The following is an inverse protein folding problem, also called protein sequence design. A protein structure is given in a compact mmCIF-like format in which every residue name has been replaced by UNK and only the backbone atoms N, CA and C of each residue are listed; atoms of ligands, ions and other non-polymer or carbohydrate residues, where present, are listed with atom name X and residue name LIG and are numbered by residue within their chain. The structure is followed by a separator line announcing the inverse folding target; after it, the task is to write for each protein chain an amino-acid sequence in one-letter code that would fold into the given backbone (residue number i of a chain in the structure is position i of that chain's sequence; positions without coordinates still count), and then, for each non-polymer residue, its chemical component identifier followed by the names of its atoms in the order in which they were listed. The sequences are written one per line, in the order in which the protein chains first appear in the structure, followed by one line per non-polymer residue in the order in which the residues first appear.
data_IF_480460174836
#
_entry.id   IF_480460174836
#
_cell.length_a   1.000
_cell.length_b   1.000
_cell.length_c   1.000
_cell.angle_alpha   90.00
_cell.angle_beta   90.00
_cell.angle_gamma   90.00
#
_symmetry.space_group_name_H-M   'P 1'
#
loop_
_entity.id
_entity.type
_entity.pdbx_description
1 polymer ?
#
# COMPACT_ATOMS: atom_id res chain seq x y z
N UNK A 1 -5.77 9.87 14.41
CA UNK A 1 -5.79 8.93 13.35
C UNK A 1 -4.72 8.09 13.07
N UNK A 2 -4.82 6.72 12.72
CA UNK A 2 -3.69 6.03 12.84
C UNK A 2 -3.58 5.00 11.24
N UNK A 3 -2.55 5.39 10.68
CA UNK A 3 -1.87 4.78 8.98
C UNK A 3 -1.22 3.72 9.15
N UNK A 4 -1.34 2.59 8.71
CA UNK A 4 -0.48 1.54 8.57
C UNK A 4 0.09 1.18 7.27
N UNK A 5 1.42 1.44 7.11
CA UNK A 5 2.13 1.76 5.06
C UNK A 5 2.48 0.16 5.85
N UNK A 6 2.12 -0.89 4.77
CA UNK A 6 2.35 -2.16 4.44
C UNK A 6 2.84 -2.20 2.87
N UNK A 7 4.41 -2.56 3.00
CA UNK A 7 5.46 -2.53 2.57
C UNK A 7 6.07 -4.12 2.05
N UNK A 8 6.06 -4.00 0.68
CA UNK A 8 6.06 -5.42 -0.30
C UNK A 8 7.46 -5.05 -0.76
N UNK A 9 8.87 -5.46 -1.07
CA UNK A 9 9.91 -5.08 -1.47
C UNK A 9 10.75 -6.20 -2.13
N UNK A 10 11.31 -5.81 -3.09
CA UNK A 10 12.84 -7.05 -2.63
C UNK A 10 14.09 -5.98 -2.84
N UNK A 11 14.19 -4.71 -3.05
CA UNK A 11 15.37 -4.14 -3.42
C UNK A 11 15.37 -2.67 -2.21
N UNK A 12 14.51 -2.41 -1.63
CA UNK A 12 14.31 -1.11 -0.40
C UNK A 12 13.41 -0.07 -0.89
N UNK A 13 13.10 0.43 -2.55
CA UNK A 13 12.61 1.33 -3.41
C UNK A 13 11.35 1.33 -2.52
N UNK A 14 11.08 0.34 -2.09
CA UNK A 14 9.19 -0.04 -1.39
C UNK A 14 9.55 1.01 -0.19
N UNK A 15 10.48 0.76 0.88
CA UNK A 15 10.67 0.65 1.81
C UNK A 15 11.58 2.24 1.94
N UNK A 16 11.71 2.42 0.70
CA UNK A 16 12.62 3.79 0.83
C UNK A 16 10.99 4.97 0.70
N UNK A 17 10.07 4.61 0.26
CA UNK A 17 8.90 5.78 0.11
C UNK A 17 7.85 5.67 1.55
N UNK A 18 7.95 4.53 1.61
CA UNK A 18 7.14 4.50 3.25
C UNK A 18 7.79 5.25 3.84
N UNK A 19 9.48 4.96 4.35
CA UNK A 19 10.03 6.36 4.76
C UNK A 19 10.18 7.67 4.80
N UNK A 20 9.88 8.10 3.84
CA UNK A 20 9.58 9.68 3.49
C UNK A 20 7.83 9.66 3.84
N UNK A 21 7.12 9.03 3.68
CA UNK A 21 5.90 9.18 3.58
C UNK A 21 5.95 9.31 5.44
N UNK A 22 6.27 8.63 6.35
CA UNK A 22 6.16 8.47 7.11
C UNK A 22 7.19 9.71 8.03
N UNK A 23 8.17 10.43 7.45
CA UNK A 23 8.82 11.38 7.73
C UNK A 23 7.67 12.81 7.62
N UNK A 24 6.78 12.66 6.58
CA UNK A 24 6.24 13.74 6.06
C UNK A 24 4.72 13.81 6.50
N UNK A 25 4.20 12.24 7.07
CA UNK A 25 2.57 12.39 7.59
C UNK A 25 3.05 11.77 9.22
N UNK A 26 3.52 11.87 9.70
CA UNK A 26 3.18 11.39 11.24
C UNK A 26 3.88 12.76 11.95
N UNK A 27 2.75 13.55 12.36
CA UNK A 27 2.80 14.81 13.12
C UNK A 27 1.55 13.94 14.38
N UNK A 28 1.53 15.55 15.43
CA UNK A 28 0.86 15.04 16.17
C UNK A 28 -1.25 13.99 16.29
N UNK A 29 -0.95 14.45 14.96
CA UNK A 29 -2.54 14.03 14.68
C UNK A 29 -2.52 12.52 14.14
N UNK A 30 -1.70 12.88 13.15
CA UNK A 30 -1.36 11.35 12.38
C UNK A 30 -0.64 10.73 12.87
N UNK A 31 -0.42 9.45 13.45
CA UNK A 31 0.33 8.64 13.81
C UNK A 31 0.91 7.33 12.36
N UNK A 32 1.94 7.22 12.40
CA UNK A 32 2.11 6.23 10.84
C UNK A 32 2.96 5.29 11.31
N UNK A 33 2.92 4.34 10.81
CA UNK A 33 4.08 3.02 11.42
C UNK A 33 4.08 2.22 9.95
N UNK A 34 5.31 2.05 9.70
CA UNK A 34 5.57 1.18 8.66
C UNK A 34 5.87 -0.05 8.92
N UNK A 35 5.32 -1.21 8.36
CA UNK A 35 5.62 -2.93 8.47
C UNK A 35 5.66 -3.57 7.27
N UNK A 36 6.72 -4.21 7.23
CA UNK A 36 7.14 -5.23 6.11
C UNK A 36 6.72 -6.20 5.99
N UNK A 37 6.12 -6.32 4.87
CA UNK A 37 4.97 -7.86 4.73
C UNK A 37 5.67 -9.11 5.33
N UNK A 38 6.68 -9.58 4.85
CA UNK A 38 7.76 -10.88 5.96
C UNK A 38 6.95 -10.95 7.11
N UNK A 39 6.88 -10.34 7.93
CA UNK A 39 6.19 -10.50 9.10
C UNK A 39 4.51 -9.98 9.64
N UNK A 40 3.87 -9.70 8.30
CA UNK A 40 2.82 -9.65 8.30
C UNK A 40 1.54 -10.69 8.35
N UNK A 41 0.55 -10.60 9.31
CA UNK A 41 -0.60 -12.01 8.52
C UNK A 41 -2.16 -10.69 8.23
N UNK A 42 -3.21 -11.80 7.73
CA UNK A 42 -4.12 -10.88 7.45
C UNK A 42 -4.79 -9.74 8.62
N UNK A 43 -4.46 -10.76 10.28
CA UNK A 43 -5.20 -10.42 11.16
C UNK A 43 -4.60 -8.86 11.37
N UNK A 44 -3.83 -8.05 10.29
CA UNK A 44 -3.31 -7.16 10.48
C UNK A 44 -4.41 -5.71 10.67
N UNK A 45 -4.98 -6.01 9.32
CA UNK A 45 -6.17 -5.50 9.05
C UNK A 45 -7.25 -5.31 9.99
N UNK A 46 -6.44 -5.81 11.40
CA UNK A 46 -8.01 -5.51 12.24
C UNK A 46 -7.76 -4.24 13.16
N UNK A 47 -6.59 -3.60 12.71
CA UNK A 47 -5.83 -2.56 13.27
C UNK A 47 -6.96 -1.27 12.54
N UNK A 48 -6.95 -0.36 13.92
CA UNK A 48 -7.83 0.68 13.93
C UNK A 48 -6.87 1.48 12.21
N UNK A 49 -7.50 2.52 11.82
CA UNK A 49 -7.72 3.60 10.88
C UNK A 49 -7.09 3.08 9.35
N UNK A 50 -6.35 3.41 8.35
CA UNK A 50 -6.43 3.40 7.56
C UNK A 50 -4.87 2.76 6.88
N UNK A 51 -5.23 2.08 5.63
CA UNK A 51 -4.15 1.59 5.10
C UNK A 51 -3.60 1.54 3.86
N UNK A 52 -1.94 1.89 3.80
CA UNK A 52 -1.34 2.40 2.47
C UNK A 52 -0.53 0.89 1.93
N UNK A 53 -0.79 0.54 0.84
CA UNK A 53 0.57 -0.35 0.47
C UNK A 53 0.81 -0.29 -0.40
N UNK A 54 2.53 -0.36 0.08
CA UNK A 54 3.25 0.41 -0.77
C UNK A 54 4.13 -1.12 -1.15
N UNK A 55 4.19 -1.24 -2.90
CA UNK A 55 4.68 -2.84 -2.94
C UNK A 55 5.38 -2.60 -4.55
N UNK A 56 6.19 -3.18 -4.48
CA UNK A 56 6.84 -3.46 -5.73
C UNK A 56 6.55 -4.45 -6.37
N UNK A 57 6.74 -4.41 -7.95
CA UNK A 57 6.27 -5.66 -8.92
C UNK A 57 7.58 -6.51 -9.01
N UNK A 58 7.50 -7.88 -8.98
CA UNK A 58 8.84 -9.22 -8.81
C UNK A 58 8.79 -9.38 -10.44
N UNK A 59 9.61 -9.38 -11.45
CA UNK A 59 9.58 -10.68 -12.30
C UNK A 59 8.51 -10.39 -12.88
N UNK A 60 7.94 -11.37 -13.87
CA UNK A 60 6.75 -11.65 -14.53
C UNK A 60 5.69 -10.76 -13.97
N UNK A 61 5.40 -10.32 -12.80
CA UNK A 61 4.11 -9.38 -12.46
C UNK A 61 3.53 -10.05 -11.02
N UNK A 62 4.40 -10.70 -10.54
CA UNK A 62 4.23 -11.45 -8.87
C UNK A 62 4.66 -10.28 -8.35
N UNK A 63 3.92 -10.58 -6.71
CA UNK A 63 4.10 -10.02 -5.55
C UNK A 63 5.45 -10.34 -5.07
N UNK A 64 6.52 -8.84 -4.61
CA UNK A 64 7.87 -9.37 -4.00
C UNK A 64 8.23 -10.30 -3.26
N UNK A 65 9.22 -10.91 -3.16
CA UNK A 65 9.33 -11.99 -1.84
C UNK A 65 8.95 -12.14 -0.67
N UNK A 66 8.91 -10.62 -0.04
CA UNK A 66 8.50 -10.89 1.48
C UNK A 66 6.98 -10.19 1.32
N UNK A 67 6.29 -10.16 0.29
CA UNK A 67 5.12 -10.49 0.28
C UNK A 67 4.38 -11.42 0.20
N UNK A 68 5.05 -12.17 -0.27
CA UNK A 68 4.20 -13.87 -1.33
C UNK A 68 3.61 -14.57 0.34
N UNK A 69 4.25 -14.62 1.49
CA UNK A 69 3.49 -15.37 2.85
C UNK A 69 2.21 -14.23 3.14
N UNK A 70 2.14 -13.33 2.88
CA UNK A 70 1.53 -12.22 3.31
C UNK A 70 -0.13 -12.33 2.13
N UNK A 71 0.41 -12.41 1.11
CA UNK A 71 -0.56 -12.22 -0.30
C UNK A 71 -1.54 -13.68 -0.22
N UNK A 72 -0.32 -14.72 -0.36
CA UNK A 72 -1.05 -16.45 -0.07
C UNK A 72 -2.02 -16.46 1.29
N UNK A 73 -1.56 -16.08 2.78
CA UNK A 73 -2.65 -15.84 3.48
C UNK A 73 -3.72 -15.32 3.09
N UNK A 74 -3.88 -14.16 2.50
CA UNK A 74 -5.03 -13.34 2.22
C UNK A 74 -5.96 -14.22 1.36
N UNK A 75 -5.27 -14.60 0.40
CA UNK A 75 -5.88 -15.69 -0.54
C UNK A 75 -6.70 -16.99 0.45
N UNK A 76 -5.91 -17.69 0.78
CA UNK A 76 -6.63 -18.84 1.97
C UNK A 76 -7.02 -18.68 2.95
N UNK A 77 -6.87 -17.60 3.47
CA UNK A 77 -8.56 -17.38 4.43
C UNK A 77 -9.27 -16.91 4.39
N UNK A 78 -8.89 -15.33 3.25
CA UNK A 78 -10.40 -15.13 2.79
C UNK A 78 -11.06 -13.91 3.86
N UNK A 79 -10.00 -13.14 4.67
CA UNK A 79 -11.11 -12.76 6.11
C UNK A 79 -11.79 -11.56 4.92
N UNK A 80 -12.84 -11.05 6.53
CA UNK A 80 -14.17 -10.01 5.99
C UNK A 80 -12.91 -9.11 5.98
N UNK A 81 -12.55 -8.42 4.69
CA UNK A 81 -12.35 -6.96 5.18
C UNK A 81 -13.58 -5.90 4.31
N UNK A 82 -14.13 -5.79 4.71
CA UNK A 82 -15.77 -5.06 4.72
C UNK A 82 -15.94 -3.73 5.53
N UNK A 83 -14.40 -3.47 6.55
CA UNK A 83 -14.11 -1.99 7.40
C UNK A 83 -13.23 -1.75 6.98
N UNK A 84 -12.53 -1.97 5.96
CA UNK A 84 -10.70 -1.82 5.98
C UNK A 84 -10.81 -0.80 4.73
N UNK A 85 -10.54 0.43 4.79
CA UNK A 85 -10.30 1.65 3.76
C UNK A 85 -8.75 1.07 3.85
N UNK A 86 -8.29 1.28 2.26
CA UNK A 86 -6.75 1.31 2.28
C UNK A 86 -6.73 2.44 0.69
N UNK A 87 -5.08 2.30 0.47
CA UNK A 87 -4.54 2.66 -0.82
C UNK A 87 -3.39 2.25 -1.38
N UNK A 88 -3.52 2.17 -2.55
CA UNK A 88 -2.04 1.22 -3.08
C UNK A 88 -1.28 2.16 -3.99
N UNK A 89 -0.14 2.31 -3.44
CA UNK A 89 0.86 2.58 -4.12
C UNK A 89 2.21 1.67 -4.99
N UNK A 90 1.83 1.45 -6.26
CA UNK A 90 2.74 0.20 -6.82
C UNK A 90 4.07 0.93 -7.19
N UNK A 91 4.81 0.27 -7.46
CA UNK A 91 5.97 0.69 -8.26
C UNK A 91 6.30 -0.52 -8.89
N UNK A 92 6.67 -0.12 -10.10
CA UNK A 92 7.03 -1.15 -11.43
C UNK A 92 8.17 -0.35 -12.38
N UNK A 93 8.33 -0.95 -13.58
CA UNK A 93 9.30 -0.51 -14.47
C UNK A 93 7.96 -0.73 -16.07
N UNK A 94 7.94 0.49 -16.76
CA UNK A 94 6.99 0.52 -18.28
C UNK A 94 7.89 -0.47 -19.25
N UNK A 95 9.47 -0.75 -18.95
CA UNK A 95 10.62 -1.51 -19.86
C UNK A 95 9.76 -2.64 -19.69
N UNK A 96 9.03 -3.38 -18.78
CA UNK A 96 8.29 -4.54 -18.54
C UNK A 96 6.73 -4.49 -18.50
N UNK A 97 6.44 -3.61 -20.04
CA UNK A 97 4.90 -3.36 -20.01
C UNK A 97 3.69 -4.30 -19.73
N UNK A 98 4.05 -5.43 -19.76
CA UNK A 98 2.70 -6.64 -19.68
C UNK A 98 2.84 -6.93 -18.30
N UNK A 99 3.63 -6.70 -17.52
CA UNK A 99 3.35 -6.87 -16.03
C UNK A 99 3.69 -5.36 -14.96
N UNK A 100 3.95 -4.26 -15.71
CA UNK A 100 3.85 -3.14 -15.05
C UNK A 100 3.23 -2.91 -14.17
N UNK A 101 3.25 -2.71 -12.27
CA UNK A 101 2.58 -2.33 -11.87
C UNK A 101 1.68 -3.60 -10.74
N UNK A 102 1.94 -4.80 -11.73
CA UNK A 102 1.55 -5.95 -11.51
C UNK A 102 1.21 -6.71 -9.88
N UNK A 103 2.22 -5.81 -9.07
CA UNK A 103 2.59 -6.44 -7.45
C UNK A 103 1.71 -5.53 -6.86
N UNK A 104 1.31 -4.26 -6.90
CA UNK A 104 0.26 -3.30 -6.46
C UNK A 104 -0.76 -3.84 -7.20
N UNK A 105 -1.72 -4.12 -8.44
CA UNK A 105 -2.60 -4.52 -8.27
C UNK A 105 -3.65 -5.87 -8.10
N UNK A 106 -2.25 -6.81 -7.73
CA UNK A 106 -2.73 -7.81 -7.27
C UNK A 106 -3.43 -7.96 -6.11
N UNK A 107 -2.34 -6.70 -5.48
CA UNK A 107 -3.33 -6.43 -3.75
C UNK A 107 -3.99 -5.75 -3.99
N UNK A 108 -4.32 -4.87 -5.12
CA UNK A 108 -5.82 -4.08 -5.33
C UNK A 108 -6.71 -5.01 -5.38
N UNK A 109 -6.50 -6.07 -6.28
CA UNK A 109 -7.46 -7.25 -6.49
C UNK A 109 -8.23 -7.85 -5.43
N UNK A 110 -7.04 -8.54 -4.50
CA UNK A 110 -7.53 -9.27 -3.25
C UNK A 110 -8.08 -8.45 -2.80
N UNK A 111 -7.90 -7.15 -2.07
CA UNK A 111 -8.56 -6.24 -1.25
C UNK A 111 -9.95 -6.34 -1.28
N UNK A 112 -10.30 -5.74 -2.49
CA UNK A 112 -11.22 -5.52 -3.10
C UNK A 112 -12.67 -6.81 -3.00
N UNK A 113 -11.95 -8.18 -3.49
CA UNK A 113 -12.60 -9.29 -3.23
C UNK A 113 -12.77 -9.26 -2.11
N UNK A 114 -12.25 -9.39 -1.22
CA UNK A 114 -12.21 -9.30 0.53
C UNK A 114 -13.45 -8.54 0.81
N UNK A 115 -13.35 -7.39 -0.22
CA UNK A 115 -14.67 -6.33 0.85
C UNK A 115 -13.98 -4.89 0.84
N UNK A 116 -12.49 -4.62 1.00
CA UNK A 116 -12.07 -3.41 1.27
C UNK A 116 -12.22 -2.56 0.32
N UNK A 117 -12.28 -0.85 0.81
CA UNK A 117 -12.79 0.04 -0.04
C UNK A 117 -11.56 0.56 -0.17
N UNK A 118 -11.31 0.73 -1.45
CA UNK A 118 -9.94 1.80 -1.79
C UNK A 118 -10.41 3.12 -1.88
N UNK A 119 -9.45 4.34 -0.97
CA UNK A 119 -9.23 5.57 -1.24
C UNK A 119 -8.90 5.94 -2.39
N UNK A 120 -9.22 6.63 -3.54
CA UNK A 120 -8.78 7.12 -4.45
C UNK A 120 -8.73 5.84 -5.23
N UNK A 121 -7.59 6.36 -6.37
CA UNK A 121 -7.07 5.17 -7.06
C UNK A 121 -5.92 4.92 -7.07
N UNK A 122 -5.14 3.91 -7.80
CA UNK A 122 -4.22 3.05 -7.55
C UNK A 122 -3.30 4.10 -8.35
N UNK A 123 -1.63 4.41 -7.15
CA UNK A 123 -0.94 4.75 -8.14
C UNK A 123 -0.08 4.03 -8.56
N UNK A 124 0.74 4.28 -10.03
CA UNK A 124 1.72 3.09 -10.51
C UNK A 124 2.81 4.22 -10.64
N UNK A 125 3.81 3.93 -10.06
CA UNK A 125 5.36 4.77 -10.47
C UNK A 125 5.91 4.16 -11.45
N UNK A 126 6.63 4.64 -12.20
CA UNK A 126 7.61 4.27 -13.31
C UNK A 126 9.05 4.16 -13.18
N UNK A 127 9.58 3.39 -12.82
CA UNK A 127 10.63 3.71 -13.26
C UNK A 127 11.75 3.90 -14.12
N UNK A 128 11.25 4.04 -15.17
CA UNK A 128 11.60 4.54 -16.56
C UNK A 128 11.32 5.93 -16.34
N UNK A 129 10.36 6.48 -15.92
CA UNK A 129 10.29 7.80 -16.23
C UNK A 129 11.31 8.67 -15.91
N UNK A 130 12.21 8.74 -14.41
CA UNK A 130 13.54 9.35 -14.15
C UNK A 130 12.55 9.99 -12.49
N UNK A 131 11.24 10.47 -12.59
CA UNK A 131 10.94 10.31 -11.20
C UNK A 131 10.93 9.44 -10.34
N UNK A 132 11.72 10.48 -9.33
CA UNK A 132 11.72 9.16 -7.90
C UNK A 132 10.49 8.86 -7.29
N UNK A 133 10.23 7.89 -7.22
CA UNK A 133 9.22 7.42 -6.15
C UNK A 133 8.42 8.16 -4.94
N UNK A 134 9.67 8.65 -4.18
CA UNK A 134 9.71 8.72 -2.71
C UNK A 134 9.15 10.49 -2.80
N UNK A 135 9.20 11.43 -4.23
CA UNK A 135 9.41 12.54 -4.55
C UNK A 135 7.40 12.52 -4.77
N UNK A 136 7.11 11.23 -5.73
CA UNK A 136 5.67 11.08 -6.72
C UNK A 136 4.99 10.81 -5.08
N UNK A 137 5.43 10.20 -4.59
CA UNK A 137 4.46 9.73 -3.06
C UNK A 137 4.53 11.16 -2.60
N UNK A 138 5.43 11.82 -1.76
CA UNK A 138 4.68 13.05 -1.22
C UNK A 138 4.01 14.18 -1.86
N UNK A 139 4.30 13.82 -3.21
CA UNK A 139 3.07 14.92 -3.85
C UNK A 139 1.65 14.52 -3.50
N UNK A 140 1.92 13.15 -4.47
CA UNK A 140 0.10 12.43 -4.52
C UNK A 140 -0.59 12.18 -2.87
N UNK A 141 0.45 11.65 -1.77
CA UNK A 141 -0.22 11.60 -0.92
C UNK A 141 -0.31 12.73 0.19
N UNK A 142 -0.40 14.07 -0.67
CA UNK A 142 -0.78 15.30 -0.31
C UNK A 142 -2.63 15.16 -0.10
N UNK A 143 -2.84 14.93 -1.40
CA UNK A 143 -4.37 14.49 -1.95
C UNK A 143 -4.68 13.29 -1.51
N UNK A 144 -4.49 12.33 -1.12
CA UNK A 144 -4.32 10.84 -0.85
C UNK A 144 -5.16 10.81 0.68
N UNK A 145 -3.87 11.92 1.60
CA UNK A 145 -4.11 11.60 2.95
C UNK A 145 -5.47 12.53 3.37
N UNK A 146 -5.54 13.68 2.58
CA UNK A 146 -6.81 14.72 2.65
C UNK A 146 -8.31 13.98 2.17
N UNK A 147 -8.21 12.84 1.48
CA UNK A 147 -9.22 11.93 0.86
C UNK A 147 -9.70 10.71 2.26
N UNK A 148 -8.20 9.95 2.94
CA UNK A 148 -8.28 9.22 3.46
C UNK A 148 -9.00 10.15 4.61
N UNK A 149 -8.70 10.97 5.43
CA UNK A 149 -9.45 11.84 6.33
C UNK A 149 -10.80 11.89 6.02
N UNK A 150 -10.76 12.05 5.27
CA UNK A 150 -13.27 12.29 4.91
C UNK A 150 -13.33 11.36 4.48
N UNK A 151 -12.89 10.02 4.34
CA UNK A 151 -13.78 8.77 4.13
C UNK A 151 -13.58 8.37 5.87
N UNK A 152 -12.84 8.35 6.66
CA UNK A 152 -12.80 7.70 7.77
C UNK A 152 -14.19 8.39 8.36
N UNK A 153 -14.87 7.10 9.17
CA UNK A 153 -15.98 6.77 9.74
C UNK A 153 -16.28 8.21 10.97
N UNK A 154 -16.93 8.80 11.03
CA UNK A 154 -16.56 9.86 12.31
C UNK A 154 -16.69 9.29 14.03
N UNK A 155 -16.96 8.32 13.97
CA UNK A 155 -16.81 7.61 14.84
C UNK A 155 -15.98 6.69 15.13
N UNK A 156 -14.99 6.55 14.37
CA UNK A 156 -13.95 5.96 14.25
C UNK A 156 -12.71 6.54 14.96
N UNK A 157 -12.78 8.08 15.27
CA UNK A 157 -11.45 8.58 15.70
C UNK A 157 -10.95 8.29 17.18
#
# INVERSE_FOLDING_TARGET
MKLSLLVGTMTGTAQLVAQELELVWDDGEMQVETLLMDKLEPSVFEREGVFLVVTSTYGQGDVPDNAKSFYEALKAQRPNLSRVRYGVFGLGDRTYAETFNFGGKRFDDILQELGAQRIGERVQHDASSGVLPEEMAAEWGEGWLALAKETAPANVS
#
